data_IF_124377811241
#
_entry.id   IF_124377811241
#
_cell.length_a   1.000
_cell.length_b   1.000
_cell.length_c   1.000
_cell.angle_alpha   90.00
_cell.angle_beta   90.00
_cell.angle_gamma   90.00
#
_symmetry.space_group_name_H-M   'P 1'
#
loop_
_entity.id
_entity.type
_entity.pdbx_description
1 polymer ?
#
# COMPACT_ATOMS: atom_id res chain seq x y z
N UNK A 1 -40.17 36.55 -21.16
CA UNK A 1 -39.12 36.04 -20.35
C UNK A 1 -38.29 36.41 -19.68
N UNK A 2 -38.70 36.88 -18.36
CA UNK A 2 -38.07 37.82 -17.68
C UNK A 2 -36.43 36.98 -16.83
N UNK A 3 -36.07 38.35 -18.22
CA UNK A 3 -34.45 38.29 -17.33
C UNK A 3 -34.01 38.29 -15.82
N UNK A 4 -34.65 38.79 -14.51
CA UNK A 4 -34.27 38.82 -13.97
C UNK A 4 -34.54 37.33 -12.89
N UNK A 5 -35.10 36.46 -13.64
CA UNK A 5 -35.29 35.29 -12.67
C UNK A 5 -33.89 34.02 -12.73
N UNK A 6 -33.60 34.34 -14.10
CA UNK A 6 -32.08 33.72 -14.73
C UNK A 6 -30.64 33.97 -14.19
N UNK A 7 -31.10 35.46 -13.83
CA UNK A 7 -29.15 35.97 -12.59
C UNK A 7 -29.39 35.27 -11.32
N UNK A 8 -30.12 35.06 -11.03
CA UNK A 8 -30.60 34.32 -9.47
C UNK A 8 -29.84 33.24 -9.73
N UNK A 9 -30.33 32.43 -10.44
CA UNK A 9 -30.06 30.24 -10.75
C UNK A 9 -28.26 30.35 -10.85
N UNK A 10 -28.23 31.22 -10.83
CA UNK A 10 -26.48 31.30 -11.57
C UNK A 10 -25.38 31.57 -10.31
N UNK A 11 -26.21 32.09 -9.50
CA UNK A 11 -25.23 33.18 -8.54
C UNK A 11 -24.84 32.59 -7.39
N UNK A 12 -25.84 31.30 -7.64
CA UNK A 12 -25.91 30.08 -6.70
C UNK A 12 -25.13 28.91 -6.50
N UNK A 13 -24.32 28.55 -7.70
CA UNK A 13 -23.65 27.65 -8.53
C UNK A 13 -21.96 27.88 -8.38
N UNK A 14 -21.42 29.42 -8.23
CA UNK A 14 -20.17 29.66 -8.17
C UNK A 14 -19.37 29.39 -6.39
N UNK A 15 -20.37 28.81 -5.44
CA UNK A 15 -19.75 28.71 -4.29
C UNK A 15 -19.17 27.23 -3.88
N UNK A 16 -19.41 26.55 -5.03
CA UNK A 16 -19.51 25.30 -3.97
C UNK A 16 -17.92 24.24 -4.92
N UNK A 17 -16.90 24.70 -5.37
CA UNK A 17 -16.41 23.87 -6.20
C UNK A 17 -14.88 24.58 -5.97
N UNK A 18 -14.49 25.33 -4.62
CA UNK A 18 -12.85 25.44 -4.42
C UNK A 18 -12.47 24.88 -3.03
N UNK A 19 -13.22 23.53 -2.98
CA UNK A 19 -12.21 22.34 -1.82
C UNK A 19 -12.36 21.16 -2.57
N UNK A 20 -12.09 20.99 -3.82
CA UNK A 20 -11.52 19.67 -3.81
C UNK A 20 -10.33 19.56 -4.81
N UNK A 21 -9.38 20.14 -4.55
CA UNK A 21 -8.04 20.06 -5.26
C UNK A 21 -7.56 18.60 -4.54
N UNK A 22 -7.38 17.90 -5.52
CA UNK A 22 -6.71 16.50 -5.02
C UNK A 22 -4.90 17.33 -4.42
N UNK A 23 -5.29 16.92 -2.45
CA UNK A 23 -4.25 17.47 -2.02
C UNK A 23 -2.74 16.31 -2.21
N UNK A 24 -1.85 17.34 -3.20
CA UNK A 24 -0.58 16.38 -4.08
C UNK A 24 -0.18 15.60 -2.35
N UNK A 25 -0.22 13.82 -2.42
CA UNK A 25 0.20 12.93 -1.41
C UNK A 25 1.58 14.34 -0.60
N UNK A 26 1.43 13.98 0.75
CA UNK A 26 2.43 14.77 1.47
C UNK A 26 3.68 13.95 0.82
N UNK A 27 4.70 14.37 0.57
CA UNK A 27 5.63 13.61 0.12
C UNK A 27 6.08 13.01 1.47
N UNK A 28 5.79 11.57 1.42
CA UNK A 28 6.21 10.56 2.34
C UNK A 28 7.86 10.45 2.33
N UNK A 29 8.89 11.70 2.23
CA UNK A 29 9.90 11.31 2.23
C UNK A 29 10.52 10.28 4.40
N UNK A 30 11.14 9.37 3.64
CA UNK A 30 11.07 8.95 5.09
C UNK A 30 13.34 8.83 5.14
N UNK A 31 13.35 9.46 6.48
CA UNK A 31 14.94 9.03 6.31
C UNK A 31 15.22 7.75 6.76
N UNK A 32 14.24 7.25 7.11
CA UNK A 32 14.47 5.23 7.41
C UNK A 32 13.54 4.87 7.19
N UNK A 33 13.37 4.44 5.59
CA UNK A 33 12.42 3.56 5.49
C UNK A 33 11.48 2.53 6.04
N UNK A 34 10.32 2.09 6.17
CA UNK A 34 10.45 0.65 6.53
C UNK A 34 10.83 -0.23 5.93
N UNK A 35 11.57 -1.71 6.54
CA UNK A 35 11.70 -2.58 6.30
C UNK A 35 10.77 -3.70 5.51
N UNK A 36 10.32 -3.51 3.88
CA UNK A 36 9.32 -4.52 3.24
C UNK A 36 10.27 -5.45 3.21
N UNK A 37 10.85 -5.86 3.08
CA UNK A 37 11.66 -7.45 2.55
C UNK A 37 11.05 -8.25 3.07
N UNK A 38 10.93 -9.45 2.81
CA UNK A 38 10.36 -10.39 3.11
C UNK A 38 11.03 -11.62 2.30
N UNK A 39 10.60 -13.15 2.91
CA UNK A 39 10.92 -14.45 2.12
C UNK A 39 10.62 -14.50 0.71
N UNK A 40 11.12 -15.71 0.50
CA UNK A 40 11.28 -15.66 -1.04
C UNK A 40 9.95 -16.68 -0.94
N UNK A 41 9.24 -16.44 -2.33
CA UNK A 41 7.41 -17.02 -2.50
C UNK A 41 7.83 -17.68 -3.18
N UNK A 42 7.07 -18.88 -3.00
CA UNK A 42 6.59 -19.82 -4.41
C UNK A 42 5.19 -19.68 -4.98
N UNK A 43 4.32 -18.75 -4.51
CA UNK A 43 3.35 -18.70 -5.03
C UNK A 43 1.60 -19.73 -4.52
N UNK A 44 2.01 -20.06 -3.91
CA UNK A 44 0.98 -21.32 -2.99
C UNK A 44 0.31 -20.35 -1.29
N UNK A 45 0.93 -19.18 -1.39
CA UNK A 45 0.48 -18.80 -0.11
C UNK A 45 -0.67 -17.70 0.44
N UNK A 46 -1.23 -18.31 1.00
CA UNK A 46 -2.32 -17.50 1.49
C UNK A 46 -2.48 -15.90 1.34
N UNK A 47 -1.55 -15.04 1.73
CA UNK A 47 -1.53 -13.64 1.91
C UNK A 47 -0.98 -13.03 0.80
N UNK A 48 -0.22 -13.61 -0.35
CA UNK A 48 -0.04 -12.81 -1.39
C UNK A 48 -0.79 -12.45 -2.77
N UNK A 49 -1.52 -13.47 -2.33
CA UNK A 49 -2.83 -13.23 -4.05
C UNK A 49 -3.87 -13.90 -3.43
N UNK A 50 -4.83 -14.18 -4.45
CA UNK A 50 -6.24 -14.95 -4.73
C UNK A 50 -5.73 -16.17 -4.35
N UNK A 51 -6.21 -17.40 -3.64
CA UNK A 51 -6.27 -18.54 -3.61
C UNK A 51 -6.99 -19.34 -4.73
N UNK A 52 -5.90 -20.42 -4.67
CA UNK A 52 -5.85 -21.26 -6.25
C UNK A 52 -6.14 -22.96 -5.79
N UNK A 53 -7.47 -23.10 -5.09
CA UNK A 53 -7.90 -24.08 -4.96
C UNK A 53 -7.74 -25.54 -5.93
N UNK A 54 -6.69 -26.14 -5.74
CA UNK A 54 -6.17 -27.23 -6.52
C UNK A 54 -5.21 -27.11 -7.82
N UNK A 55 -4.34 -26.01 -7.84
CA UNK A 55 -3.37 -25.39 -8.58
C UNK A 55 -2.04 -26.82 -8.54
N UNK A 56 -1.70 -27.05 -9.38
CA UNK A 56 -0.68 -27.71 -9.28
C UNK A 56 0.52 -26.53 -9.81
N UNK A 57 2.03 -26.83 -9.20
CA UNK A 57 2.66 -25.96 -9.41
C UNK A 57 3.26 -25.25 -10.11
N UNK A 58 2.90 -26.15 -11.19
CA UNK A 58 3.05 -25.01 -12.85
C UNK A 58 2.31 -23.53 -12.77
N UNK A 59 0.53 -24.31 -11.82
CA UNK A 59 0.11 -22.97 -11.99
C UNK A 59 0.36 -22.01 -11.05
N UNK A 60 0.67 -22.40 -10.10
CA UNK A 60 1.02 -21.20 -8.61
C UNK A 60 2.24 -20.48 -8.96
N UNK A 61 3.06 -21.24 -10.32
CA UNK A 61 4.02 -20.27 -10.89
C UNK A 61 3.76 -19.22 -11.50
N UNK A 62 2.81 -19.31 -12.59
CA UNK A 62 1.97 -18.89 -13.56
C UNK A 62 1.19 -17.86 -12.83
N UNK A 63 0.73 -17.97 -11.99
CA UNK A 63 -0.56 -17.11 -10.70
C UNK A 63 0.74 -16.18 -10.08
N UNK A 64 1.85 -16.05 -9.65
CA UNK A 64 2.94 -15.36 -9.26
C UNK A 64 3.05 -14.43 -10.34
N UNK A 65 3.37 -15.09 -11.48
CA UNK A 65 4.21 -14.40 -12.35
C UNK A 65 3.54 -13.35 -12.87
N UNK A 66 1.85 -13.53 -13.08
CA UNK A 66 0.88 -13.16 -13.42
C UNK A 66 0.68 -11.81 -12.87
N UNK A 67 0.27 -11.63 -10.98
CA UNK A 67 0.69 -11.27 -10.18
C UNK A 67 1.88 -10.13 -9.96
N UNK A 68 2.86 -10.47 -10.72
CA UNK A 68 3.82 -9.37 -10.79
C UNK A 68 3.33 -8.64 -11.73
N UNK A 69 3.05 -8.94 -13.32
CA UNK A 69 2.93 -8.24 -14.00
C UNK A 69 1.66 -7.12 -13.72
N UNK A 70 0.48 -8.06 -12.68
CA UNK A 70 -0.01 -6.99 -12.49
C UNK A 70 -0.70 -5.77 -11.50
N UNK A 71 0.89 -6.02 -10.59
CA UNK A 71 1.18 -5.03 -9.66
C UNK A 71 1.90 -4.42 -10.49
N UNK A 72 2.77 -4.50 -11.39
CA UNK A 72 4.06 -3.73 -12.72
C UNK A 72 3.15 -2.37 -13.46
N UNK A 73 1.96 -3.15 -13.78
CA UNK A 73 0.39 -2.63 -14.59
C UNK A 73 0.66 -1.26 -13.85
N UNK A 74 -0.32 -1.77 -12.22
CA UNK A 74 -0.86 -0.83 -11.59
C UNK A 74 0.15 0.19 -11.15
N UNK A 75 1.72 0.36 -11.24
CA UNK A 75 2.66 1.39 -10.61
C UNK A 75 2.42 2.36 -11.82
N UNK A 76 2.32 1.41 -13.26
CA UNK A 76 2.46 1.85 -15.11
C UNK A 76 1.51 3.29 -14.52
N UNK A 77 0.31 2.93 -14.56
CA UNK A 77 -0.50 3.63 -14.35
C UNK A 77 -0.50 5.10 -12.66
N UNK A 78 -0.48 4.41 -11.74
CA UNK A 78 -0.38 5.22 -10.44
C UNK A 78 0.86 6.07 -10.16
N UNK A 79 1.76 5.78 -10.54
CA UNK A 79 3.25 6.55 -10.35
C UNK A 79 3.74 7.29 -11.03
N UNK A 80 2.84 8.13 -11.74
CA UNK A 80 3.46 8.77 -13.57
C UNK A 80 3.50 10.23 -12.44
N UNK A 81 3.38 10.59 -11.39
CA UNK A 81 3.82 11.71 -11.01
C UNK A 81 5.01 12.01 -10.43
N UNK A 82 5.90 11.05 -10.17
CA UNK A 82 7.27 10.82 -10.47
C UNK A 82 8.04 10.11 -11.33
N UNK A 83 8.21 10.78 -12.55
CA UNK A 83 8.89 10.56 -13.81
C UNK A 83 10.22 9.64 -13.86
N UNK A 84 11.17 10.40 -12.42
CA UNK A 84 12.59 9.53 -12.04
C UNK A 84 12.38 8.10 -11.87
N UNK A 85 11.34 7.95 -11.45
CA UNK A 85 10.53 6.25 -11.39
C UNK A 85 10.91 5.49 -12.29
N UNK A 86 10.54 5.63 -13.48
CA UNK A 86 10.33 5.59 -15.20
C UNK A 86 9.61 3.97 -14.54
N UNK A 87 8.62 4.00 -14.08
CA UNK A 87 7.52 2.54 -13.85
C UNK A 87 6.97 2.38 -15.03
N UNK A 88 6.71 3.62 -16.08
CA UNK A 88 5.77 3.30 -17.63
C UNK A 88 6.98 2.69 -17.94
N UNK A 89 8.24 3.24 -18.38
CA UNK A 89 8.88 2.69 -19.21
C UNK A 89 9.57 1.19 -18.87
N UNK A 90 9.90 1.12 -17.46
CA UNK A 90 10.21 -0.07 -17.14
C UNK A 90 8.83 -1.11 -17.54
N UNK A 91 7.81 -0.93 -17.26
CA UNK A 91 7.05 -1.50 -17.31
C UNK A 91 6.88 -2.56 -18.74
N UNK A 92 6.86 -1.49 -20.02
CA UNK A 92 6.88 -1.94 -21.10
C UNK A 92 8.16 -2.32 -21.84
N UNK A 93 8.91 -2.26 -21.25
CA UNK A 93 10.31 -3.08 -21.59
C UNK A 93 10.01 -4.33 -20.97
N UNK A 94 9.70 -4.55 -19.98
CA UNK A 94 9.57 -6.40 -19.38
C UNK A 94 8.76 -6.80 -20.39
N UNK A 95 7.25 -6.37 -20.99
CA UNK A 95 5.94 -6.55 -21.83
C UNK A 95 7.33 -7.06 -23.07
N UNK A 96 8.09 -6.18 -23.13
CA UNK A 96 8.56 -6.61 -24.73
C UNK A 96 9.56 -7.69 -24.37
N UNK A 97 10.44 -7.79 -22.96
CA UNK A 97 11.52 -8.73 -23.22
C UNK A 97 10.72 -9.60 -22.72
N UNK A 98 10.05 -9.84 -22.13
CA UNK A 98 9.30 -10.98 -21.74
C UNK A 98 7.86 -12.10 -22.12
N UNK A 99 7.79 -11.42 -23.07
CA UNK A 99 5.97 -11.93 -23.90
C UNK A 99 6.34 -13.06 -23.92
N UNK A 100 6.80 -13.80 -24.10
CA UNK A 100 6.69 -15.32 -24.13
C UNK A 100 6.29 -15.96 -22.60
N UNK A 101 6.90 -15.86 -21.67
CA UNK A 101 7.00 -16.07 -20.84
C UNK A 101 5.36 -15.87 -20.02
N UNK A 102 5.29 -14.45 -20.08
CA UNK A 102 3.76 -13.73 -19.75
C UNK A 102 2.45 -14.47 -20.68
N UNK A 103 2.89 -14.79 -22.02
CA UNK A 103 1.98 -15.60 -22.67
C UNK A 103 1.80 -16.86 -22.62
N UNK A 104 2.87 -17.76 -21.55
CA UNK A 104 2.94 -19.04 -21.65
C UNK A 104 2.02 -19.04 -20.24
N UNK A 105 2.26 -17.73 -19.49
CA UNK A 105 1.88 -18.05 -17.82
C UNK A 105 0.33 -17.59 -17.63
N UNK A 106 0.12 -16.91 -18.52
CA UNK A 106 -1.55 -16.82 -18.85
C UNK A 106 -2.55 -18.04 -19.53
N UNK A 107 -1.80 -18.51 -19.98
CA UNK A 107 -2.29 -19.72 -21.06
C UNK A 107 -2.39 -20.70 -20.04
N UNK A 108 -1.42 -21.10 -18.87
CA UNK A 108 -1.76 -21.87 -17.51
C UNK A 108 -2.39 -21.10 -17.23
N UNK A 109 -3.01 -20.18 -16.43
CA UNK A 109 -3.99 -19.96 -15.64
C UNK A 109 -5.16 -20.24 -16.52
N UNK A 110 -5.78 -19.95 -17.34
CA UNK A 110 -6.59 -20.09 -18.78
C UNK A 110 -7.24 -21.23 -18.56
N UNK A 111 -6.08 -22.20 -18.50
CA UNK A 111 -6.07 -24.15 -18.85
C UNK A 111 -6.60 -24.50 -17.24
N UNK A 112 -6.13 -23.87 -16.00
CA UNK A 112 -6.34 -23.72 -14.81
C UNK A 112 -7.74 -23.66 -14.79
N UNK A 113 -8.03 -22.40 -14.84
CA UNK A 113 -9.61 -22.26 -15.00
C UNK A 113 -10.36 -23.09 -15.57
N UNK A 114 -10.21 -22.96 -17.15
CA UNK A 114 -11.15 -23.93 -17.87
C UNK A 114 -11.15 -25.56 -16.95
N UNK A 115 -10.76 -26.05 -15.92
CA UNK A 115 -10.16 -27.83 -15.66
C UNK A 115 -11.22 -26.92 -14.68
N UNK A 116 -10.76 -26.17 -13.63
CA UNK A 116 -11.52 -26.46 -12.42
C UNK A 116 -12.89 -25.93 -12.31
N UNK A 117 -13.34 -24.72 -13.42
CA UNK A 117 -14.82 -24.42 -13.55
C UNK A 117 -15.73 -24.61 -14.97
N UNK A 118 -14.80 -25.48 -15.55
CA UNK A 118 -15.38 -25.89 -16.84
C UNK A 118 -15.80 -24.80 -17.42
N UNK A 119 -17.24 -24.86 -18.19
CA UNK A 119 -17.58 -23.90 -18.66
C UNK A 119 -17.48 -22.41 -18.35
N UNK A 120 -17.68 -21.96 -17.19
CA UNK A 120 -16.94 -20.35 -16.59
C UNK A 120 -15.58 -20.18 -16.29
N UNK A 121 -14.73 -21.26 -16.81
CA UNK A 121 -13.41 -20.91 -17.00
C UNK A 121 -13.16 -19.48 -17.40
N UNK A 122 -13.67 -18.94 -18.37
CA UNK A 122 -12.95 -17.61 -18.94
C UNK A 122 -13.51 -16.51 -17.59
N UNK A 123 -14.84 -16.78 -17.80
CA UNK A 123 -15.67 -15.77 -16.44
C UNK A 123 -14.40 -15.80 -14.55
N UNK A 124 -14.17 -17.15 -14.83
CA UNK A 124 -13.58 -16.85 -13.43
C UNK A 124 -11.94 -16.79 -13.46
N UNK A 125 -11.16 -16.56 -15.13
CA UNK A 125 -10.10 -15.97 -15.18
C UNK A 125 -10.14 -14.51 -15.31
N UNK A 126 -11.26 -13.97 -15.95
CA UNK A 126 -11.41 -12.78 -15.37
C UNK A 126 -11.47 -11.60 -14.42
N UNK A 127 -12.40 -12.82 -13.41
CA UNK A 127 -13.22 -12.19 -12.38
C UNK A 127 -11.60 -12.35 -10.94
N UNK A 128 -10.86 -13.41 -11.47
CA UNK A 128 -9.12 -13.88 -10.91
C UNK A 128 -7.99 -12.36 -11.87
N UNK A 129 -8.21 -12.16 -12.72
CA UNK A 129 -7.57 -10.85 -13.17
C UNK A 129 -8.00 -9.38 -12.41
N UNK A 130 -9.36 -9.53 -12.58
CA UNK A 130 -9.69 -8.17 -11.75
C UNK A 130 -9.30 -8.13 -10.39
N UNK A 131 -9.74 -8.89 -9.75
CA UNK A 131 -9.15 -9.01 -8.49
C UNK A 131 -7.84 -8.99 -7.77
N UNK A 132 -7.11 -9.39 -8.92
CA UNK A 132 -5.21 -9.20 -8.46
C UNK A 132 -5.15 -7.85 -9.09
N UNK A 133 -5.24 -6.83 -10.05
CA UNK A 133 -5.66 -5.51 -10.52
C UNK A 133 -5.81 -4.56 -9.36
N UNK A 134 -6.77 -5.09 -8.54
CA UNK A 134 -7.60 -4.11 -7.76
C UNK A 134 -6.46 -4.51 -5.92
N UNK A 135 -6.13 -5.61 -6.07
CA UNK A 135 -5.45 -5.86 -4.88
C UNK A 135 -4.23 -4.73 -4.75
N UNK A 136 -3.33 -4.41 -5.66
CA UNK A 136 -2.15 -3.45 -5.84
C UNK A 136 -3.08 -1.83 -5.67
N UNK A 137 -4.46 -1.95 -5.83
CA UNK A 137 -4.59 0.07 -5.66
C UNK A 137 -4.40 0.06 -4.38
N UNK A 138 -3.54 0.87 -4.27
CA UNK A 138 -3.30 1.74 -2.70
C UNK A 138 -3.45 2.96 -2.76
N UNK A 139 -4.39 3.95 -1.79
CA UNK A 139 -3.96 5.10 -1.88
C UNK A 139 -3.53 5.75 -0.66
N UNK A 140 -3.13 5.12 0.31
CA UNK A 140 -2.64 5.74 1.29
C UNK A 140 -1.12 5.11 1.45
N UNK A 141 -0.71 4.36 0.57
CA UNK A 141 0.76 4.08 0.84
C UNK A 141 1.36 4.65 -0.81
N UNK A 142 0.72 4.95 -1.42
CA UNK A 142 1.20 5.14 -2.70
C UNK A 142 2.98 5.38 -3.38
N UNK A 143 3.77 6.25 -2.26
CA UNK A 143 4.78 6.07 -2.29
C UNK A 143 5.85 4.69 -2.11
N UNK A 144 5.21 4.36 -0.64
CA UNK A 144 6.17 3.16 -0.34
C UNK A 144 6.18 2.02 -2.57
N UNK A 145 4.74 2.41 -2.70
CA UNK A 145 4.18 1.20 -3.34
C UNK A 145 4.82 1.35 -5.02
N UNK A 146 5.12 2.80 -5.18
CA UNK A 146 6.09 3.35 -6.50
C UNK A 146 7.22 3.20 -6.76
N UNK A 147 7.85 3.36 -5.54
CA UNK A 147 9.56 3.41 -4.87
C UNK A 147 9.83 1.68 -5.36
N UNK A 148 9.26 0.71 -4.45
CA UNK A 148 9.27 -0.11 -4.51
C UNK A 148 9.22 -1.13 -5.74
N UNK A 149 7.51 -0.89 -6.54
CA UNK A 149 7.50 -1.07 -8.34
C UNK A 149 8.26 -0.79 -8.86
N UNK A 150 8.81 0.99 -8.73
CA UNK A 150 9.98 1.21 -9.80
C UNK A 150 11.55 0.34 -9.36
N UNK A 151 11.91 -0.13 -8.33
CA UNK A 151 12.81 -0.88 -7.71
C UNK A 151 12.76 -2.33 -9.07
N UNK A 152 11.76 -2.80 -8.47
CA UNK A 152 11.00 -4.58 -8.77
C UNK A 152 10.80 -4.48 -11.04
N UNK A 153 10.48 -3.61 -10.94
CA UNK A 153 10.44 -2.90 -12.29
C UNK A 153 11.92 -2.92 -13.35
N UNK A 154 13.03 -2.76 -12.23
CA UNK A 154 14.12 -2.47 -12.63
C UNK A 154 15.14 -3.75 -12.36
N UNK A 155 14.47 -4.60 -11.55
CA UNK A 155 15.05 -5.87 -12.25
C UNK A 155 14.32 -6.81 -12.44
N UNK A 156 13.46 -6.82 -13.08
CA UNK A 156 12.27 -7.32 -13.51
C UNK A 156 12.98 -6.70 -15.33
N UNK A 157 13.82 -6.11 -15.41
CA UNK A 157 14.05 -5.62 -17.42
C UNK A 157 15.04 -5.95 -17.37
N UNK A 158 15.89 -6.48 -16.47
CA UNK A 158 17.54 -6.87 -15.71
C UNK A 158 17.15 -8.21 -15.79
N UNK A 159 16.37 -8.95 -15.86
CA UNK A 159 16.07 -10.37 -15.52
C UNK A 159 16.84 -11.23 -17.29
N UNK A 160 17.56 -12.07 -17.29
CA UNK A 160 17.38 -13.17 -18.80
C UNK A 160 16.28 -13.46 -18.77
N UNK A 161 15.53 -13.78 -20.32
CA UNK A 161 14.41 -14.57 -20.42
C UNK A 161 14.68 -15.72 -19.92
N UNK A 162 13.15 -16.48 -19.45
CA UNK A 162 12.96 -17.44 -18.82
C UNK A 162 13.03 -17.20 -17.39
N UNK A 163 13.55 -16.02 -17.41
CA UNK A 163 13.83 -16.25 -15.59
C UNK A 163 13.08 -14.64 -14.46
N UNK A 164 12.11 -14.34 -15.35
CA UNK A 164 11.02 -13.49 -14.64
C UNK A 164 10.14 -13.68 -13.57
N UNK A 165 10.32 -15.10 -13.64
CA UNK A 165 9.57 -15.74 -12.44
C UNK A 165 10.66 -15.67 -10.91
N UNK A 166 12.08 -15.82 -11.55
CA UNK A 166 12.67 -15.66 -10.20
C UNK A 166 12.75 -14.23 -9.33
N UNK A 167 12.50 -13.56 -10.64
CA UNK A 167 12.23 -11.96 -9.86
C UNK A 167 11.09 -12.13 -9.04
N UNK A 168 9.51 -12.69 -9.14
CA UNK A 168 8.71 -12.68 -8.87
C UNK A 168 8.49 -13.36 -7.78
N UNK A 169 9.35 -14.56 -7.47
CA UNK A 169 9.74 -15.27 -6.00
C UNK A 169 10.46 -14.57 -5.14
N UNK A 170 11.15 -13.81 -5.77
CA UNK A 170 12.19 -12.77 -4.63
C UNK A 170 11.24 -11.24 -4.03
N UNK A 171 10.76 -10.90 -5.46
CA UNK A 171 10.21 -9.40 -5.09
C UNK A 171 8.55 -9.52 -4.81
N UNK A 172 7.98 -10.25 -5.03
CA UNK A 172 6.53 -10.05 -4.84
C UNK A 172 6.47 -9.81 -3.42
N UNK A 173 6.35 -10.55 -2.28
CA UNK A 173 6.77 -10.04 -1.16
C UNK A 173 6.84 -8.66 -0.52
N UNK A 174 8.04 -8.03 -0.87
CA UNK A 174 8.02 -6.71 -0.80
C UNK A 174 7.13 -5.74 -1.27
N UNK A 175 6.69 -5.89 -2.84
CA UNK A 175 6.11 -5.46 -3.42
C UNK A 175 4.53 -5.40 -2.95
N UNK A 176 4.12 -6.74 -1.88
CA UNK A 176 2.81 -6.68 -1.60
C UNK A 176 3.13 -5.99 -0.42
N UNK A 177 4.16 -6.02 0.68
CA UNK A 177 4.08 -5.17 1.92
C UNK A 177 4.21 -3.72 1.75
N UNK A 178 4.77 -3.62 0.42
CA UNK A 178 4.53 -1.73 0.05
C UNK A 178 3.44 -0.91 0.13
N UNK A 179 2.09 -1.41 0.02
CA UNK A 179 0.62 -1.82 0.21
C UNK A 179 0.21 -0.95 0.65
N UNK A 180 1.46 -1.03 2.16
CA UNK A 180 0.43 -0.99 3.80
C UNK A 180 1.24 0.28 4.12
N UNK A 181 0.50 1.23 4.70
CA UNK A 181 0.92 2.31 5.16
C UNK A 181 1.89 2.59 6.25
N UNK A 182 3.17 2.81 5.95
CA UNK A 182 4.32 2.69 7.05
C UNK A 182 4.97 4.48 6.84
N UNK A 183 4.96 4.45 8.61
CA UNK A 183 5.19 5.94 8.90
C UNK A 183 7.23 5.83 9.13
N UNK A 184 7.65 7.05 9.00
CA UNK A 184 8.79 7.14 9.08
C UNK A 184 9.52 6.69 10.40
N UNK A 185 10.94 5.56 10.86
CA UNK A 185 11.59 4.60 11.28
C UNK A 185 12.32 5.53 11.91
N UNK A 186 13.26 6.19 11.78
CA UNK A 186 13.82 7.07 12.85
C UNK A 186 13.97 7.67 13.64
N UNK A 187 12.53 8.65 13.48
CA UNK A 187 11.89 9.03 14.57
C UNK A 187 10.84 8.92 15.50
N UNK A 188 10.72 7.24 15.35
CA UNK A 188 8.94 7.22 15.72
C UNK A 188 7.74 7.71 15.12
N UNK A 189 6.34 7.37 15.68
CA UNK A 189 5.63 8.14 15.71
C UNK A 189 5.60 9.16 16.99
N UNK A 190 5.95 10.26 16.26
CA UNK A 190 5.49 11.96 17.67
C UNK A 190 4.10 12.08 17.41
N UNK A 191 3.05 11.80 16.75
CA UNK A 191 1.90 12.32 16.57
C UNK A 191 0.99 11.15 17.12
N UNK A 192 1.20 9.99 17.08
CA UNK A 192 0.38 8.73 17.47
C UNK A 192 0.73 8.22 19.41
N UNK A 193 2.34 8.42 19.17
CA UNK A 193 2.78 7.85 20.64
C UNK A 193 2.32 8.90 21.74
N UNK A 194 2.13 10.04 21.59
CA UNK A 194 2.11 11.21 22.16
C UNK A 194 0.59 10.85 23.48
N UNK A 195 0.94 10.27 24.44
CA UNK A 195 -0.28 10.29 25.28
C UNK A 195 -0.31 11.52 25.93
N UNK A 196 -1.28 12.33 25.61
CA UNK A 196 -1.05 13.56 27.01
C UNK A 196 -0.92 13.15 28.01
N UNK A 197 0.00 13.03 29.27
CA UNK A 197 -0.78 12.37 30.46
C UNK A 197 -1.16 13.54 31.02
N UNK A 198 -2.27 13.09 31.28
CA UNK A 198 -3.48 14.20 32.00
C UNK A 198 -3.98 14.01 33.65
N UNK A 199 -4.50 14.96 34.48
CA UNK A 199 -4.41 13.94 35.43
C UNK A 199 -5.97 13.60 35.08
N UNK A 200 -6.48 12.76 36.10
CA UNK A 200 -8.00 11.66 35.84
C UNK A 200 -9.12 12.96 35.50
N UNK A 201 -9.74 12.93 34.99
CA UNK A 201 -11.17 13.69 34.30
C UNK A 201 -12.42 12.78 35.36
N UNK A 202 -12.16 12.50 36.11
CA UNK A 202 -13.17 11.35 37.60
C UNK A 202 -13.82 13.24 37.41
N UNK A 203 -15.01 13.35 38.25
CA UNK A 203 -15.48 14.70 39.04
C UNK A 203 -15.38 14.95 40.03
N UNK A 204 -14.56 13.97 40.96
CA UNK A 204 -14.51 13.33 42.34
C UNK A 204 -12.73 14.61 42.47
N UNK A 205 -12.02 14.53 41.75
CA UNK A 205 -10.95 15.12 41.23
C UNK A 205 -10.92 17.01 40.73
N UNK A 206 -12.30 17.06 40.50
CA UNK A 206 -12.25 18.56 40.24
C UNK A 206 -13.29 19.24 40.95
N UNK A 207 -13.02 20.59 41.39
CA UNK A 207 -14.10 21.16 42.04
C UNK A 207 -14.35 22.88 41.68
N UNK A 208 -14.65 23.50 40.75
CA UNK A 208 -15.11 24.59 40.00
C UNK A 208 -14.08 24.55 39.39
N UNK A 209 -13.92 23.61 38.35
CA UNK A 209 -12.57 23.73 37.33
C UNK A 209 -11.33 23.87 37.82
N UNK A 210 -10.55 23.83 38.73
CA UNK A 210 -10.00 23.54 39.78
C UNK A 210 -9.83 22.11 40.32
N UNK A 211 -8.33 21.34 39.92
CA UNK A 211 -7.98 20.18 40.28
C UNK A 211 -7.72 20.34 41.96
N UNK A 212 -8.00 19.37 42.33
CA UNK A 212 -8.34 18.88 43.75
C UNK A 212 -6.64 18.64 44.38
N UNK A 213 -5.93 19.14 45.28
CA UNK A 213 -4.82 19.06 45.68
C UNK A 213 -3.88 17.33 46.04
N UNK A 214 -4.83 16.13 45.74
CA UNK A 214 -4.77 15.18 45.91
C UNK A 214 -4.45 14.16 44.75
N UNK A 215 -5.43 14.66 43.51
CA UNK A 215 -5.39 14.37 42.60
C UNK A 215 -3.91 15.01 41.29
N UNK A 216 -4.26 16.14 41.81
CA UNK A 216 -2.84 16.88 41.13
C UNK A 216 -1.53 15.82 42.07
N UNK A 217 -0.95 15.62 43.41
CA UNK A 217 -0.25 14.51 43.59
C UNK A 217 0.18 13.52 42.84
N UNK A 218 -1.22 12.95 42.44
CA UNK A 218 -0.90 11.45 41.83
C UNK A 218 -0.45 12.04 40.72
N UNK A 219 -0.98 12.90 39.87
CA UNK A 219 -0.86 13.44 38.63
C UNK A 219 0.63 13.73 38.56
N UNK A 220 1.45 14.87 39.49
CA UNK A 220 2.67 14.62 39.63
C UNK A 220 3.67 13.45 38.99
N UNK A 221 3.29 12.51 40.72
CA UNK A 221 3.77 11.48 40.95
C UNK A 221 3.87 10.24 39.35
N UNK A 222 2.82 10.05 38.86
CA UNK A 222 3.22 9.49 37.24
C UNK A 222 3.67 9.92 36.13
N UNK A 223 3.93 11.57 36.51
CA UNK A 223 4.64 12.76 35.11
C UNK A 223 6.50 12.27 35.46
N UNK A 224 6.54 12.24 37.13
CA UNK A 224 7.59 11.48 37.94
C UNK A 224 8.47 10.16 37.28
N UNK A 225 7.37 9.54 36.80
CA UNK A 225 7.47 7.92 36.92
C UNK A 225 7.51 8.04 35.20
N UNK A 226 6.90 8.26 34.13
CA UNK A 226 7.21 8.42 33.23
C UNK A 226 8.46 9.03 32.64
N UNK A 227 8.66 10.00 33.35
CA UNK A 227 9.87 10.57 33.08
C UNK A 227 11.29 9.83 33.00
N UNK A 228 11.14 8.74 33.95
CA UNK A 228 12.24 8.21 34.50
C UNK A 228 12.52 7.09 33.41
N UNK A 229 11.17 6.55 32.88
CA UNK A 229 10.72 5.05 32.12
C UNK A 229 11.45 5.57 30.75
N UNK A 230 11.25 7.10 30.43
CA UNK A 230 11.11 7.40 29.37
C UNK A 230 13.24 7.90 28.53
N UNK A 231 14.02 7.99 30.65
CA UNK A 231 15.41 7.48 30.59
C UNK A 231 15.81 7.10 30.09
N UNK A 232 15.03 5.84 30.71
CA UNK A 232 15.94 4.35 30.88
C UNK A 232 15.80 3.63 28.95
N UNK A 233 14.80 4.14 28.46
CA UNK A 233 14.55 3.49 27.20
C UNK A 233 15.46 4.39 25.67
N UNK A 234 16.46 4.78 25.95
CA UNK A 234 17.71 5.51 25.22
C UNK A 234 17.73 4.43 24.32
N UNK A 235 17.76 4.58 22.93
CA UNK A 235 18.06 3.61 21.98
C UNK A 235 19.52 3.27 22.08
N UNK A 236 19.99 1.93 21.85
CA UNK A 236 21.33 1.20 21.74
C UNK A 236 21.73 2.05 20.55
N UNK A 237 22.88 2.75 20.99
CA UNK A 237 23.42 3.13 20.00
C UNK A 237 24.89 2.50 19.26
#
# INVERSE_FOLDING_TARGET
MNLRKAARLWALSAAGVLASAPMPAFAQFFWKPADLSGPVVEGNEADLGYALPGATPAEYRAALLWNLRAGLNVAALQCQFEPTLLTLSNYNSLLAHHKEELASSFKTLGDYFKRVQGKRGQMALDQYGTRIYLGFSTVRAQLNFCQTAASVGRDAIFAPRGMLYDVARKRMRELRNSLVPHGEQAFGNPTYNYRANLPSLDEKCWKKSKLRPDCQKEWDSRLKLAAQTSAASQPIR
#
